data_IF_757333695661
#
_entry.id   IF_757333695661
#
_cell.length_a   1.000
_cell.length_b   1.000
_cell.length_c   1.000
_cell.angle_alpha   90.00
_cell.angle_beta   90.00
_cell.angle_gamma   90.00
#
_symmetry.space_group_name_H-M   'P 1'
#
loop_
_entity.id
_entity.type
_entity.pdbx_description
1 polymer ?
#
# COMPACT_ATOMS: atom_id res chain seq x y z
N UNK A 1 -1.42 42.13 -38.27
CA UNK A 1 -0.12 41.29 -38.09
C UNK A 1 -0.98 41.24 -36.40
N UNK A 2 -0.94 39.70 -36.29
CA UNK A 2 -1.42 39.40 -34.72
C UNK A 2 -0.39 39.72 -33.65
N UNK A 3 -1.73 39.45 -32.51
CA UNK A 3 -0.77 39.45 -31.27
C UNK A 3 -1.95 38.79 -30.57
N UNK A 4 -1.48 37.66 -30.13
CA UNK A 4 -2.43 36.60 -29.25
C UNK A 4 -1.61 36.33 -27.89
N UNK A 5 -2.42 35.65 -27.00
CA UNK A 5 -2.40 35.49 -25.82
C UNK A 5 -1.17 35.98 -24.81
N UNK A 6 -1.26 35.55 -23.88
CA UNK A 6 -1.72 35.04 -22.63
C UNK A 6 -2.17 35.49 -20.71
N UNK A 7 -3.62 35.61 -20.86
CA UNK A 7 -3.69 35.91 -19.21
C UNK A 7 -3.13 34.86 -18.67
N UNK A 8 -2.62 35.45 -17.25
CA UNK A 8 -1.28 34.25 -17.03
C UNK A 8 -2.88 33.61 -16.09
N UNK A 9 -2.33 31.86 -15.63
CA UNK A 9 -3.42 31.14 -14.85
C UNK A 9 -3.01 31.72 -13.40
N UNK A 10 -3.95 32.86 -12.78
CA UNK A 10 -3.53 32.59 -11.47
C UNK A 10 -4.18 31.75 -11.07
N UNK A 11 -3.26 30.77 -10.41
CA UNK A 11 -3.09 29.32 -9.47
C UNK A 11 -2.79 29.80 -8.01
N UNK A 12 -3.99 30.05 -7.59
CA UNK A 12 -4.13 30.77 -6.34
C UNK A 12 -3.54 29.27 -5.13
N UNK A 13 -2.58 29.72 -4.70
CA UNK A 13 -2.36 29.12 -3.50
C UNK A 13 -3.22 28.33 -2.65
N UNK A 14 -4.21 28.23 -2.37
CA UNK A 14 -5.00 27.73 -1.55
C UNK A 14 -5.40 26.27 -2.30
N UNK A 15 -5.85 26.10 -3.41
CA UNK A 15 -5.84 24.46 -3.73
C UNK A 15 -4.53 23.96 -3.27
N UNK A 16 -3.20 24.53 -2.93
CA UNK A 16 -2.09 23.34 -2.48
C UNK A 16 -2.16 23.28 -1.08
N UNK A 17 -2.80 24.26 -0.40
CA UNK A 17 -3.39 24.44 1.48
C UNK A 17 -4.11 23.49 1.57
N UNK A 18 -4.98 23.60 0.82
CA UNK A 18 -5.92 22.73 2.13
C UNK A 18 -6.19 21.14 1.49
N UNK A 19 -5.35 20.52 0.62
CA UNK A 19 -4.96 19.30 0.52
C UNK A 19 -3.90 19.00 1.25
N UNK A 20 -3.50 18.74 2.41
CA UNK A 20 -3.18 17.97 3.12
C UNK A 20 -3.35 16.53 3.06
N UNK A 21 -3.02 15.94 2.12
CA UNK A 21 -3.41 14.74 1.97
C UNK A 21 -2.26 14.20 3.05
N UNK A 22 -3.12 13.60 4.14
CA UNK A 22 -2.05 13.18 5.41
C UNK A 22 -1.56 11.41 4.44
N UNK A 23 -0.33 11.69 3.09
CA UNK A 23 0.23 10.17 3.48
C UNK A 23 0.49 9.44 3.50
N UNK A 24 -0.41 8.78 4.50
CA UNK A 24 0.01 7.36 5.19
C UNK A 24 0.64 6.41 3.90
N UNK A 25 0.52 6.84 2.90
CA UNK A 25 1.25 5.73 1.69
C UNK A 25 2.32 5.36 1.92
N UNK A 26 3.37 5.77 3.37
CA UNK A 26 4.41 5.66 3.54
C UNK A 26 5.42 4.78 3.60
N UNK A 27 4.78 4.01 4.02
CA UNK A 27 5.70 2.32 3.96
C UNK A 27 5.84 1.01 3.39
N UNK A 28 4.48 1.21 2.82
CA UNK A 28 4.39 0.18 1.47
C UNK A 28 6.10 0.73 0.30
N UNK A 29 5.49 2.39 0.23
CA UNK A 29 6.70 3.27 -0.42
C UNK A 29 7.85 3.08 0.14
N UNK A 30 7.89 2.99 1.82
CA UNK A 30 9.26 2.67 2.36
C UNK A 30 9.78 1.35 2.09
N UNK A 31 9.36 0.05 1.47
CA UNK A 31 10.15 -0.72 0.87
C UNK A 31 10.57 -0.21 -0.24
N UNK A 32 10.15 0.61 -0.75
CA UNK A 32 10.39 1.84 -2.12
C UNK A 32 11.52 2.60 -2.33
N UNK A 33 11.71 3.50 -1.21
CA UNK A 33 12.53 4.28 -0.95
C UNK A 33 14.06 4.05 -1.14
N UNK A 34 14.03 3.12 0.15
CA UNK A 34 15.34 2.70 0.11
C UNK A 34 16.12 1.09 0.06
N UNK A 35 15.03 0.49 -0.65
CA UNK A 35 15.47 -0.93 -1.35
C UNK A 35 16.37 -0.33 -2.80
N UNK A 36 17.13 0.33 -2.76
CA UNK A 36 17.35 1.59 -3.91
C UNK A 36 16.79 2.19 -4.97
N UNK A 37 16.31 3.45 -5.05
CA UNK A 37 15.32 3.61 -5.82
C UNK A 37 14.63 3.43 -6.86
N UNK A 38 13.51 2.96 -7.06
CA UNK A 38 13.23 2.25 -8.30
C UNK A 38 13.37 0.67 -8.81
N UNK A 39 14.57 0.56 -8.55
CA UNK A 39 14.72 -0.66 -8.76
C UNK A 39 14.16 -2.25 -7.94
N UNK A 40 14.16 -2.46 -6.94
CA UNK A 40 12.86 -3.21 -6.11
C UNK A 40 11.49 -3.64 -7.03
N UNK A 41 10.95 -2.75 -7.55
CA UNK A 41 9.40 -2.97 -8.18
C UNK A 41 10.13 -3.14 -9.44
N UNK A 42 11.15 -2.50 -10.16
CA UNK A 42 11.01 -3.02 -11.15
C UNK A 42 11.71 -4.41 -11.71
N UNK A 43 12.43 -4.65 -10.68
CA UNK A 43 12.98 -6.27 -10.86
C UNK A 43 11.63 -7.21 -10.64
N UNK A 44 10.50 -6.54 -9.85
CA UNK A 44 9.38 -7.35 -9.25
C UNK A 44 8.65 -7.51 -10.81
N UNK A 45 8.61 -6.07 -11.75
CA UNK A 45 7.24 -5.98 -12.62
C UNK A 45 8.32 -6.78 -14.07
N UNK A 46 9.90 -6.89 -14.19
CA UNK A 46 10.19 -7.60 -15.17
C UNK A 46 10.07 -9.09 -14.98
N UNK A 47 10.18 -9.63 -13.28
CA UNK A 47 9.52 -11.27 -13.41
C UNK A 47 7.76 -11.08 -14.35
N UNK A 48 7.03 -10.18 -13.83
CA UNK A 48 5.25 -10.13 -14.51
C UNK A 48 5.55 -9.81 -15.68
N UNK A 49 6.39 -9.44 -16.39
CA UNK A 49 6.29 -9.06 -17.54
C UNK A 49 6.70 -10.06 -18.81
N UNK A 50 7.67 -10.85 -17.97
CA UNK A 50 7.99 -12.13 -18.61
C UNK A 50 6.98 -13.18 -19.17
N UNK A 51 6.24 -13.02 -18.07
CA UNK A 51 5.01 -14.15 -18.16
C UNK A 51 3.50 -13.71 -19.06
N UNK A 52 3.55 -12.39 -19.60
CA UNK A 52 2.49 -12.21 -19.98
C UNK A 52 2.13 -12.51 -21.53
N UNK A 53 2.53 -13.52 -22.32
CA UNK A 53 1.36 -13.79 -23.55
C UNK A 53 1.50 -14.76 -24.10
N UNK A 54 0.75 -15.69 -24.35
CA UNK A 54 1.13 -17.21 -25.18
C UNK A 54 0.75 -17.06 -26.52
N UNK A 55 0.69 -15.38 -26.71
CA UNK A 55 0.57 -14.58 -28.52
C UNK A 55 0.92 -14.06 -28.95
N UNK A 56 1.86 -13.37 -28.16
CA UNK A 56 2.77 -12.12 -28.78
C UNK A 56 4.24 -11.78 -28.80
N UNK A 57 4.61 -13.03 -28.45
CA UNK A 57 6.16 -13.42 -28.21
C UNK A 57 7.34 -13.52 -29.18
N UNK A 58 7.01 -13.94 -30.51
CA UNK A 58 7.39 -14.20 -31.73
C UNK A 58 8.29 -12.97 -32.17
N UNK A 59 7.96 -12.02 -31.88
CA UNK A 59 8.70 -10.75 -32.34
C UNK A 59 9.41 -9.92 -31.15
N UNK A 60 9.07 -10.11 -29.91
CA UNK A 60 9.90 -9.28 -28.99
C UNK A 60 11.47 -10.09 -28.69
N UNK A 61 11.45 -11.18 -29.08
CA UNK A 61 13.01 -12.12 -28.38
C UNK A 61 13.97 -11.55 -29.18
N UNK A 62 13.84 -11.16 -30.08
CA UNK A 62 15.14 -10.78 -31.01
C UNK A 62 16.20 -9.59 -30.74
N UNK A 63 15.68 -8.77 -29.93
CA UNK A 63 16.17 -7.43 -29.28
C UNK A 63 16.95 -7.55 -28.03
N UNK A 64 16.37 -8.63 -27.37
CA UNK A 64 17.09 -8.59 -25.93
C UNK A 64 18.30 -9.45 -25.50
N UNK A 65 19.00 -9.14 -26.43
CA UNK A 65 20.69 -9.96 -26.23
C UNK A 65 21.53 -8.80 -26.36
N UNK A 66 21.37 -7.72 -24.99
CA UNK A 66 22.86 -7.20 -24.47
C UNK A 66 22.06 -7.12 -23.04
N UNK A 67 23.41 -7.55 -22.14
CA UNK A 67 24.04 -6.71 -21.01
C UNK A 67 22.54 -6.31 -19.39
N UNK A 68 22.94 -7.30 -18.70
CA UNK A 68 22.50 -6.96 -17.41
C UNK A 68 23.26 -7.85 -16.45
N UNK A 69 24.16 -7.50 -16.48
CA UNK A 69 25.16 -7.59 -14.77
C UNK A 69 25.04 -6.62 -14.19
N UNK A 70 24.29 -6.34 -13.61
CA UNK A 70 23.82 -5.33 -11.73
C UNK A 70 22.16 -5.67 -11.36
N UNK A 71 21.55 -6.73 -10.90
CA UNK A 71 20.60 -6.79 -10.69
C UNK A 71 20.82 -7.49 -9.27
N UNK A 72 21.28 -8.22 -8.35
CA UNK A 72 21.12 -8.93 -7.60
C UNK A 72 21.56 -9.37 -5.92
N UNK A 73 21.68 -7.58 -5.67
CA UNK A 73 22.65 -7.22 -3.91
C UNK A 73 21.32 -7.13 -3.47
N UNK A 74 20.31 -6.29 -3.93
CA UNK A 74 19.26 -5.87 -2.49
C UNK A 74 18.03 -6.63 -2.10
N UNK A 75 17.94 -7.28 -3.28
CA UNK A 75 16.80 -8.14 -2.73
C UNK A 75 16.89 -9.27 -1.63
N UNK A 76 18.06 -9.36 -1.58
CA UNK A 76 18.72 -10.69 -0.78
C UNK A 76 18.91 -9.73 0.89
N UNK A 77 19.14 -8.57 0.95
CA UNK A 77 19.47 -7.84 2.25
C UNK A 77 17.79 -8.75 2.88
N UNK A 78 16.63 -8.41 2.46
CA UNK A 78 15.38 -8.51 3.56
C UNK A 78 14.93 -9.77 2.79
N UNK A 79 15.14 -10.47 2.25
CA UNK A 79 14.78 -11.97 1.80
C UNK A 79 13.05 -11.44 0.68
N UNK A 80 13.00 -10.68 0.17
CA UNK A 80 11.92 -10.31 -0.67
C UNK A 80 11.59 -11.15 -2.16
N UNK A 81 10.48 -11.53 -2.29
CA UNK A 81 10.50 -12.35 -3.38
C UNK A 81 8.65 -11.87 -3.90
N UNK A 82 8.68 -12.07 -5.16
CA UNK A 82 6.83 -12.34 -5.36
C UNK A 82 7.34 -13.62 -6.62
N UNK A 83 5.96 -13.84 -6.48
CA UNK A 83 5.66 -14.92 -7.33
C UNK A 83 4.65 -14.57 -8.15
N UNK A 84 3.59 -15.06 -9.53
CA UNK A 84 2.90 -14.52 -9.90
C UNK A 84 1.87 -14.32 -9.86
N UNK A 85 0.78 -14.54 -8.86
CA UNK A 85 -0.09 -14.15 -8.07
C UNK A 85 -0.38 -12.91 -8.05
N UNK A 86 -1.94 -12.38 -8.19
CA UNK A 86 -2.21 -11.21 -8.07
C UNK A 86 -3.68 -11.27 -7.92
N UNK A 87 -4.48 -10.55 -7.15
CA UNK A 87 -6.20 -10.36 -7.38
C UNK A 87 -6.45 -9.98 -8.64
N UNK A 88 -7.48 -10.23 -9.17
CA UNK A 88 -8.22 -10.24 -10.27
C UNK A 88 -8.88 -9.61 -10.58
N UNK A 89 -9.94 -9.50 -9.46
CA UNK A 89 -10.97 -8.67 -9.23
C UNK A 89 -11.39 -8.30 -8.11
N UNK A 90 -12.33 -7.09 -7.51
CA UNK A 90 -12.39 -7.20 -6.22
C UNK A 90 -12.93 -8.42 -5.23
N UNK A 91 -13.93 -9.13 -5.65
CA UNK A 91 -14.39 -10.16 -5.28
C UNK A 91 -13.38 -11.39 -4.99
N UNK A 92 -11.99 -11.57 -5.67
CA UNK A 92 -11.16 -12.38 -5.28
C UNK A 92 -10.47 -11.71 -4.04
N UNK A 93 -10.23 -10.50 -3.58
CA UNK A 93 -9.90 -9.41 -2.78
C UNK A 93 -10.32 -9.63 -1.30
N UNK A 94 -11.97 -9.51 -1.58
CA UNK A 94 -12.74 -9.67 -0.82
C UNK A 94 -12.91 -11.10 -0.25
N UNK A 95 -12.92 -12.01 -0.87
CA UNK A 95 -12.73 -13.56 0.12
C UNK A 95 -11.12 -14.04 0.67
N UNK A 96 -10.40 -12.77 -0.42
CA UNK A 96 -9.24 -13.60 0.59
C UNK A 96 -9.59 -12.54 2.25
N UNK A 97 -10.03 -11.12 2.30
CA UNK A 97 -10.42 -11.45 3.43
C UNK A 97 -11.16 -11.81 4.17
N UNK A 98 -11.75 -12.51 4.30
CA UNK A 98 -13.17 -12.80 4.50
C UNK A 98 -12.23 -13.94 5.04
N UNK A 99 -11.52 -14.72 4.57
CA UNK A 99 -10.96 -16.43 4.73
C UNK A 99 -9.78 -16.02 5.99
N UNK A 100 -9.08 -15.31 5.59
CA UNK A 100 -7.51 -14.98 6.16
C UNK A 100 -7.67 -13.70 7.06
N UNK A 101 -8.08 -12.55 7.03
CA UNK A 101 -8.43 -11.58 8.09
C UNK A 101 -9.30 -11.51 9.04
N UNK A 102 -10.65 -11.53 8.31
CA UNK A 102 -11.71 -10.81 9.42
C UNK A 102 -13.02 -11.28 8.45
N UNK A 103 -14.06 -10.68 8.99
CA UNK A 103 -15.24 -10.39 8.41
C UNK A 103 -15.52 -9.07 7.93
N UNK A 104 -15.40 -9.13 6.70
CA UNK A 104 -15.38 -7.55 5.53
C UNK A 104 -16.36 -7.14 5.71
N UNK A 105 -17.36 -7.20 5.84
CA UNK A 105 -18.69 -6.68 5.77
C UNK A 105 -18.98 -5.98 7.51
N UNK A 106 -18.48 -6.63 8.74
CA UNK A 106 -18.25 -6.10 9.86
C UNK A 106 -17.33 -5.03 9.69
N UNK A 107 -15.98 -5.17 9.32
CA UNK A 107 -15.03 -4.27 9.84
C UNK A 107 -15.09 -3.38 8.72
N UNK A 108 -15.60 -3.17 7.57
CA UNK A 108 -16.10 -1.68 6.75
C UNK A 108 -17.51 -1.17 7.28
N UNK A 109 -18.36 -1.67 8.26
CA UNK A 109 -19.26 -1.25 8.74
C UNK A 109 -18.61 -0.64 9.94
N UNK A 110 -18.45 -1.01 10.56
CA UNK A 110 -17.83 -0.76 12.31
C UNK A 110 -16.27 0.44 12.53
N UNK A 111 -16.11 0.32 11.55
CA UNK A 111 -14.67 0.95 11.41
C UNK A 111 -14.78 2.13 10.42
N UNK A 112 -16.30 2.21 9.75
CA UNK A 112 -16.32 3.21 8.87
C UNK A 112 -15.51 3.01 8.03
N UNK A 113 -15.23 2.38 6.98
CA UNK A 113 -14.07 2.33 6.39
C UNK A 113 -14.71 1.30 4.87
N UNK A 114 -13.75 1.72 3.57
CA UNK A 114 -13.74 0.78 2.69
C UNK A 114 -12.39 -0.37 2.27
N UNK A 115 -12.24 -1.22 1.60
CA UNK A 115 -11.66 -1.92 1.41
C UNK A 115 -12.03 -2.33 -0.62
N UNK A 116 -10.68 -1.56 -1.47
CA UNK A 116 -10.77 -1.45 -2.64
C UNK A 116 -9.41 -2.18 -3.33
N UNK A 117 -9.80 -2.91 -3.89
CA UNK A 117 -8.75 -3.68 -5.21
C UNK A 117 -8.54 -2.65 -5.76
N UNK A 118 -7.25 -1.85 -6.10
CA UNK A 118 -6.66 -0.50 -6.55
C UNK A 118 -7.04 -1.10 -8.12
N UNK A 119 -7.45 0.59 -9.00
CA UNK A 119 -7.72 -0.14 -10.44
C UNK A 119 -7.00 1.64 -10.49
N UNK A 120 -6.75 1.62 -12.33
CA UNK A 120 -6.63 3.22 -12.56
C UNK A 120 -7.39 4.28 -11.94
N UNK A 121 -9.26 4.10 -11.93
CA UNK A 121 -9.63 4.98 -12.14
C UNK A 121 -10.15 5.29 -10.53
N UNK A 122 -10.37 3.88 -9.35
CA UNK A 122 -9.99 4.49 -7.76
C UNK A 122 -8.52 5.12 -7.59
N UNK A 123 -7.44 4.72 -7.69
CA UNK A 123 -6.55 5.19 -7.70
C UNK A 123 -6.29 6.63 -7.63
N UNK A 124 -6.40 6.83 -9.02
CA UNK A 124 -6.35 8.48 -9.78
C UNK A 124 -7.42 9.66 -8.60
N UNK A 125 -8.62 8.78 -8.34
CA UNK A 125 -9.34 9.64 -6.81
C UNK A 125 -8.82 10.18 -6.23
N UNK A 126 -7.88 8.85 -5.43
CA UNK A 126 -7.32 9.66 -4.13
C UNK A 126 -5.69 9.78 -4.54
N UNK A 127 -5.19 10.59 -5.34
CA UNK A 127 -3.72 10.88 -5.70
C UNK A 127 -2.56 9.82 -5.99
N UNK A 128 -3.28 8.67 -6.27
CA UNK A 128 -2.42 7.26 -6.80
C UNK A 128 -1.85 6.82 -8.14
N UNK A 129 -1.28 6.16 -8.66
CA UNK A 129 -1.56 5.72 -9.91
C UNK A 129 -1.09 4.35 -9.68
N UNK A 130 -1.96 3.80 -11.20
CA UNK A 130 -1.84 2.12 -11.08
C UNK A 130 -0.71 1.97 -12.10
N UNK A 131 0.45 1.19 -11.90
CA UNK A 131 1.15 1.27 -12.89
C UNK A 131 1.64 -0.54 -13.37
N UNK A 132 0.96 -1.08 -14.28
CA UNK A 132 0.52 -2.62 -14.52
C UNK A 132 -0.12 -2.84 -13.53
N UNK A 133 0.19 -3.73 -12.04
CA UNK A 133 -0.92 -4.52 -11.03
C UNK A 133 0.00 -3.67 -10.06
N UNK A 134 0.44 -2.79 -9.95
CA UNK A 134 1.33 -2.29 -8.95
C UNK A 134 0.69 -0.52 -8.54
N UNK A 135 0.31 -0.04 -7.25
CA UNK A 135 -0.11 0.45 -6.72
C UNK A 135 1.36 2.27 -6.68
N UNK A 136 1.43 2.78 -7.02
CA UNK A 136 2.23 3.87 -6.60
C UNK A 136 1.30 4.78 -5.99
N UNK A 137 2.88 5.64 -4.97
CA UNK A 137 2.09 7.10 -4.74
C UNK A 137 2.55 8.35 -5.61
N UNK A 138 2.13 9.58 -5.60
CA UNK A 138 2.84 10.67 -5.82
C UNK A 138 4.44 10.76 -6.25
N UNK A 139 5.31 10.48 -5.23
CA UNK A 139 6.68 10.03 -5.64
C UNK A 139 7.06 9.18 -6.73
N UNK A 140 6.08 8.17 -6.96
CA UNK A 140 5.80 7.36 -8.00
C UNK A 140 7.16 5.71 -6.81
N UNK A 141 6.72 6.10 -5.92
CA UNK A 141 7.21 4.93 -4.77
C UNK A 141 6.19 3.55 -4.84
N UNK A 142 6.57 2.76 -5.16
CA UNK A 142 5.51 1.53 -4.92
C UNK A 142 5.41 1.07 -3.79
N UNK A 143 3.49 0.91 -4.03
CA UNK A 143 2.65 0.65 -2.41
C UNK A 143 1.83 -0.49 -2.70
N UNK A 144 1.83 -1.46 -1.41
CA UNK A 144 1.40 -2.65 -1.56
C UNK A 144 0.05 -1.98 -1.05
N UNK A 145 -0.29 -1.16 -0.56
CA UNK A 145 -1.39 -0.42 0.14
C UNK A 145 -1.22 0.85 0.41
N UNK A 146 -2.04 1.16 0.61
CA UNK A 146 -2.69 2.52 1.25
C UNK A 146 -4.12 2.77 1.93
N UNK A 147 -3.83 3.78 2.83
CA UNK A 147 -4.87 4.48 3.48
C UNK A 147 -5.36 5.91 3.70
N UNK A 148 -6.17 6.37 2.46
CA UNK A 148 -6.83 7.74 2.63
C UNK A 148 -7.89 8.14 3.14
N UNK A 149 -7.80 8.97 4.02
CA UNK A 149 -8.94 9.75 5.06
C UNK A 149 -9.40 10.57 4.28
N UNK A 150 -10.64 10.40 4.57
CA UNK A 150 -11.95 10.99 3.49
C UNK A 150 -12.08 12.22 5.17
N UNK A 151 -11.53 13.71 4.07
CA UNK A 151 -11.71 14.91 4.71
C UNK A 151 -12.91 15.30 4.09
N UNK A 152 -14.27 15.16 4.10
CA UNK A 152 -15.60 15.25 3.14
C UNK A 152 -15.45 16.77 3.87
N UNK A 153 -15.13 17.64 2.85
CA UNK A 153 -15.96 19.07 2.83
C UNK A 153 -17.11 19.36 2.63
N UNK A 154 -18.03 18.16 2.70
CA UNK A 154 -19.69 17.76 2.83
C UNK A 154 -19.82 16.91 3.84
N UNK A 155 -20.09 17.32 4.84
CA UNK A 155 -20.56 16.52 5.98
C UNK A 155 -21.69 15.64 5.96
N UNK A 156 -22.61 15.53 4.63
CA UNK A 156 -23.74 15.14 4.20
C UNK A 156 -23.84 13.89 3.29
N UNK A 157 -22.26 13.22 3.09
CA UNK A 157 -22.54 12.22 2.28
C UNK A 157 -21.10 11.27 2.20
N UNK A 158 -20.54 11.64 3.22
CA UNK A 158 -18.73 10.50 3.49
C UNK A 158 -19.58 9.29 5.03
N UNK A 159 -20.67 8.32 3.92
CA UNK A 159 -20.83 7.19 5.34
C UNK A 159 -19.60 6.81 5.95
N UNK A 160 -18.21 7.02 5.04
CA UNK A 160 -16.66 6.41 5.97
C UNK A 160 -15.91 7.58 6.31
N UNK A 161 -15.21 7.13 6.99
CA UNK A 161 -13.66 7.91 7.40
C UNK A 161 -12.78 7.50 6.43
N UNK A 162 -12.40 6.55 5.94
CA UNK A 162 -11.11 6.32 5.48
C UNK A 162 -11.53 5.36 4.12
N UNK A 163 -10.61 5.34 3.03
CA UNK A 163 -10.48 3.89 2.07
C UNK A 163 -9.14 3.36 2.16
N UNK A 164 -9.24 2.28 2.00
CA UNK A 164 -8.34 1.07 2.04
C UNK A 164 -7.64 1.34 0.46
N UNK A 165 -6.77 1.17 -0.42
CA UNK A 165 -6.75 0.59 -1.63
C UNK A 165 -5.50 -0.50 -1.54
N UNK A 166 -5.64 -1.70 -1.97
CA UNK A 166 -4.90 -2.83 -2.22
C UNK A 166 -4.28 -2.88 -2.98
N UNK A 167 -2.97 -2.61 -3.19
CA UNK A 167 -1.92 -2.90 -4.62
C UNK A 167 -2.57 -4.43 -5.53
N UNK A 168 -3.26 -4.70 -6.69
CA UNK A 168 -3.19 -6.33 -7.34
C UNK A 168 -1.77 -7.06 -7.00
N UNK A 169 -0.92 -6.77 -7.22
CA UNK A 169 0.32 -7.56 -7.11
C UNK A 169 0.50 -8.21 -5.66
N UNK A 170 0.20 -7.18 -4.55
CA UNK A 170 0.29 -7.82 -3.17
C UNK A 170 0.03 -9.19 -2.94
N UNK A 171 -0.96 -9.97 -3.37
CA UNK A 171 -1.54 -11.39 -3.57
C UNK A 171 -0.20 -12.29 -3.54
N UNK A 172 0.89 -12.12 -4.54
CA UNK A 172 2.15 -12.76 -4.89
C UNK A 172 3.68 -12.43 -3.59
N UNK A 173 3.31 -11.76 -3.37
CA UNK A 173 4.42 -11.01 -2.60
C UNK A 173 4.74 -11.46 -1.37
N UNK A 174 6.11 -12.04 -1.05
CA UNK A 174 6.58 -12.84 0.34
C UNK A 174 7.52 -11.99 1.03
N UNK A 175 7.79 -12.32 1.88
CA UNK A 175 9.04 -12.43 2.81
C UNK A 175 9.79 -13.66 3.11
N UNK A 176 10.95 -14.16 2.82
CA UNK A 176 11.13 -15.39 2.35
C UNK A 176 10.10 -16.58 1.59
N UNK A 177 9.53 -16.97 2.69
CA UNK A 177 8.14 -17.80 2.23
C UNK A 177 6.68 -17.20 2.77
N UNK A 178 6.89 -16.04 3.78
CA UNK A 178 5.54 -15.39 4.34
C UNK A 178 4.99 -14.56 3.43
N UNK A 179 3.85 -15.22 3.34
CA UNK A 179 2.73 -14.16 2.22
C UNK A 179 2.77 -12.49 3.01
N UNK A 180 2.85 -11.44 1.96
CA UNK A 180 2.84 -10.35 2.69
C UNK A 180 1.81 -9.42 2.73
N UNK A 181 0.61 -10.27 2.29
CA UNK A 181 -1.19 -9.75 1.87
C UNK A 181 -1.51 -9.81 2.67
N UNK A 182 -1.40 -10.45 3.83
CA UNK A 182 -2.12 -10.18 4.83
C UNK A 182 -1.66 -9.60 6.12
N UNK A 183 -0.37 -9.14 6.12
CA UNK A 183 0.56 -8.21 6.70
C UNK A 183 -0.09 -6.54 6.22
N UNK A 184 -0.19 -6.85 5.05
CA UNK A 184 -0.44 -5.77 4.32
C UNK A 184 -1.58 -4.78 4.89
N UNK A 185 -2.61 -6.04 4.29
CA UNK A 185 -3.84 -5.67 4.47
C UNK A 185 -4.02 -4.87 6.46
N UNK A 186 -3.36 -5.77 6.91
CA UNK A 186 -3.85 -5.72 8.65
C UNK A 186 -2.95 -4.52 9.16
N UNK A 187 -2.19 -4.09 8.11
CA UNK A 187 -0.91 -2.75 8.12
C UNK A 187 -2.31 -1.46 7.79
N UNK A 188 -2.81 -1.58 6.99
CA UNK A 188 -3.50 -0.38 6.91
C UNK A 188 -4.67 -0.44 7.04
N UNK A 189 -5.51 -1.73 7.89
CA UNK A 189 -6.28 -1.73 8.62
C UNK A 189 -6.15 -0.83 9.87
N UNK A 190 -5.21 -1.33 10.71
CA UNK A 190 -4.42 -0.10 12.15
C UNK A 190 -4.86 1.24 11.80
N UNK A 191 -4.11 1.67 10.03
CA UNK A 191 -4.33 2.94 9.83
C UNK A 191 -5.80 3.67 9.97
N UNK A 192 -6.19 3.07 9.24
CA UNK A 192 -8.27 3.03 8.87
C UNK A 192 -8.77 3.04 10.79
N UNK A 193 -8.64 1.99 11.61
CA UNK A 193 -8.66 2.11 12.58
C UNK A 193 -8.53 3.33 13.31
N UNK A 194 -6.91 4.03 13.34
CA UNK A 194 -6.50 4.81 13.68
C UNK A 194 -7.06 6.53 13.12
N UNK A 195 -7.94 6.51 12.24
CA UNK A 195 -8.30 7.69 11.15
C UNK A 195 -10.42 7.27 12.17
N UNK A 196 -10.65 6.53 12.17
CA UNK A 196 -11.84 6.41 12.97
C UNK A 196 -12.21 6.63 14.06
N UNK A 197 -11.02 6.12 14.88
CA UNK A 197 -11.08 6.18 16.48
C UNK A 197 -10.28 8.36 16.41
N UNK A 198 -9.99 9.11 15.55
CA UNK A 198 -9.80 10.66 15.25
C UNK A 198 -8.33 10.06 16.35
N UNK A 199 -7.72 9.65 16.58
CA UNK A 199 -5.98 9.85 17.22
C UNK A 199 -5.83 11.29 16.91
N UNK A 200 -5.22 11.51 17.80
CA UNK A 200 -4.41 13.21 18.06
C UNK A 200 -2.62 12.54 17.52
N UNK A 201 -2.30 13.66 16.92
CA UNK A 201 -0.99 13.07 16.34
C UNK A 201 -0.63 12.09 15.55
N UNK A 202 -1.69 11.89 14.19
CA UNK A 202 -2.04 10.68 13.57
C UNK A 202 -0.68 10.48 12.96
N UNK A 203 -0.17 11.62 12.03
CA UNK A 203 1.26 11.25 11.26
C UNK A 203 2.31 10.79 12.09
N UNK A 204 1.95 11.25 13.48
CA UNK A 204 3.25 10.76 14.40
C UNK A 204 3.49 9.31 14.57
N UNK A 205 2.61 8.65 14.81
CA UNK A 205 2.37 7.79 15.87
C UNK A 205 1.98 6.37 14.78
N UNK A 206 0.78 6.79 13.64
CA UNK A 206 0.36 5.49 13.33
C UNK A 206 0.69 4.81 12.24
N UNK A 207 2.32 5.27 12.15
CA UNK A 207 3.12 4.45 11.36
C UNK A 207 3.59 3.47 12.01
N UNK A 208 4.52 3.73 13.12
CA UNK A 208 4.89 3.15 14.24
C UNK A 208 4.17 2.01 14.73
N UNK A 209 2.28 2.22 14.96
CA UNK A 209 2.24 1.08 15.46
C UNK A 209 1.79 0.15 14.10
N UNK A 210 1.40 0.44 13.15
CA UNK A 210 1.26 -0.10 12.14
C UNK A 210 2.19 -1.33 11.96
N UNK A 211 3.55 -0.45 11.68
CA UNK A 211 4.77 -1.26 11.47
C UNK A 211 5.15 -1.84 12.41
N UNK A 212 4.91 -1.95 13.60
CA UNK A 212 5.19 -2.51 14.85
C UNK A 212 4.00 -4.01 14.48
N UNK A 213 3.19 -4.11 14.39
CA UNK A 213 2.29 -5.17 13.81
C UNK A 213 2.96 -5.76 13.01
N UNK A 214 3.69 -5.29 11.73
CA UNK A 214 3.96 -5.85 10.38
C UNK A 214 5.76 -6.80 11.04
N UNK A 215 6.61 -5.76 11.75
CA UNK A 215 7.45 -6.73 12.70
C UNK A 215 6.99 -8.20 13.28
N UNK A 216 6.07 -8.00 14.33
CA UNK A 216 5.31 -9.07 14.91
C UNK A 216 5.27 -10.50 14.28
N UNK A 217 4.53 -10.04 12.51
CA UNK A 217 4.07 -11.04 12.12
C UNK A 217 4.72 -11.56 11.12
N UNK A 218 6.00 -10.75 10.83
CA UNK A 218 7.23 -11.35 10.30
C UNK A 218 7.93 -12.44 11.07
N UNK A 219 8.61 -12.17 12.45
CA UNK A 219 8.73 -12.37 13.13
C UNK A 219 8.13 -13.77 13.71
N UNK A 220 6.49 -14.05 13.93
CA UNK A 220 6.09 -14.91 14.19
C UNK A 220 5.81 -16.10 13.21
N UNK A 221 5.88 -15.64 12.06
CA UNK A 221 5.72 -16.17 10.76
C UNK A 221 7.43 -16.74 10.24
N UNK A 222 8.38 -16.75 11.10
CA UNK A 222 9.74 -17.03 10.52
C UNK A 222 10.51 -16.23 8.98
N UNK A 223 10.16 -14.98 9.34
CA UNK A 223 10.59 -13.97 8.42
C UNK A 223 11.43 -13.06 8.72
N UNK A 224 13.02 -13.17 9.37
CA UNK A 224 13.17 -12.24 10.66
C UNK A 224 13.91 -11.26 10.15
N UNK A 225 14.35 -11.58 8.90
CA UNK A 225 15.10 -10.43 7.91
C UNK A 225 14.11 -9.60 7.04
N UNK A 226 12.99 -10.02 6.86
CA UNK A 226 11.80 -9.01 6.76
C UNK A 226 11.18 -8.20 7.71
N UNK A 227 11.12 -8.91 8.88
CA UNK A 227 11.06 -8.02 10.35
C UNK A 227 11.88 -6.75 10.53
N UNK A 228 13.19 -7.34 10.48
CA UNK A 228 14.40 -6.27 10.83
C UNK A 228 14.11 -4.77 9.47
N UNK A 229 13.59 -5.42 8.38
CA UNK A 229 12.88 -3.78 7.88
C UNK A 229 12.38 -2.78 8.56
N UNK A 230 11.47 -3.52 9.05
CA UNK A 230 10.02 -2.84 9.78
C UNK A 230 10.91 -2.13 11.20
N UNK A 231 11.56 -3.03 12.03
CA UNK A 231 12.40 -2.66 13.06
C UNK A 231 13.33 -1.32 13.32
N UNK A 232 14.38 -1.56 12.23
CA UNK A 232 15.39 -0.67 11.65
C UNK A 232 15.01 0.96 11.31
N UNK A 233 13.24 0.92 10.88
CA UNK A 233 12.76 2.11 10.42
C UNK A 233 11.60 2.72 11.14
N UNK A 234 11.14 1.86 11.73
CA UNK A 234 10.01 2.58 11.62
C UNK A 234 9.53 2.09 13.44
N UNK A 235 10.15 1.47 14.25
CA UNK A 235 9.26 1.16 15.24
C UNK A 235 9.68 2.15 16.49
N UNK A 236 8.89 2.47 16.87
CA UNK A 236 9.55 3.90 18.17
C UNK A 236 8.60 3.48 19.14
N UNK A 237 8.57 4.09 19.98
CA UNK A 237 7.12 4.05 21.81
C UNK A 237 6.02 5.20 20.77
N UNK A 238 4.96 4.34 20.66
CA UNK A 238 3.80 5.34 20.73
C UNK A 238 2.76 4.95 21.42
N UNK A 239 2.09 6.32 21.71
CA UNK A 239 0.91 6.39 23.05
C UNK A 239 0.42 4.93 23.19
N UNK A 240 0.00 4.45 24.34
CA UNK A 240 -0.83 3.22 24.66
C UNK A 240 -2.49 3.20 23.84
N UNK A 241 -2.94 4.18 24.01
CA UNK A 241 -4.14 4.69 22.71
C UNK A 241 -4.00 4.31 21.24
N UNK A 242 -2.55 4.54 20.86
CA UNK A 242 -2.13 3.62 18.93
C UNK A 242 -1.64 2.41 19.15
N UNK A 243 -1.53 1.87 20.29
CA UNK A 243 -0.67 0.21 20.30
C UNK A 243 -2.04 -0.66 19.91
N UNK A 244 -2.31 -1.14 18.57
CA UNK A 244 -2.73 -2.47 17.70
C UNK A 244 -2.98 -3.36 19.24
N UNK A 245 -1.75 -3.76 19.45
CA UNK A 245 -1.58 -5.09 20.47
C UNK A 245 -3.09 -4.61 22.02
N UNK A 246 -2.81 -3.48 22.71
CA UNK A 246 -3.75 -3.43 23.88
C UNK A 246 -5.04 -3.44 23.30
N UNK A 247 -5.38 -2.57 21.99
CA UNK A 247 -6.85 -2.70 21.69
C UNK A 247 -7.30 -3.73 20.85
N UNK A 248 -6.48 -4.89 21.16
CA UNK A 248 -6.47 -6.28 20.05
C UNK A 248 -8.10 -6.88 20.39
N UNK A 249 -9.08 -6.61 21.75
CA UNK A 249 -10.41 -6.81 21.73
C UNK A 249 -10.82 -6.05 21.00
N UNK A 250 -10.92 -4.82 20.62
CA UNK A 250 -11.50 -3.58 19.96
C UNK A 250 -11.53 -4.28 18.35
N UNK A 251 -10.27 -4.99 17.92
CA UNK A 251 -10.53 -5.15 16.08
C UNK A 251 -10.78 -6.28 16.28
N UNK A 252 -10.78 -7.80 17.43
CA UNK A 252 -11.42 -8.76 17.25
C UNK A 252 -13.04 -8.32 17.25
N UNK A 253 -13.37 -7.06 17.72
CA UNK A 253 -15.01 -6.88 18.03
C UNK A 253 -15.05 -6.36 16.65
N UNK A 254 -14.40 -5.35 15.86
CA UNK A 254 -14.12 -5.06 14.56
C UNK A 254 -14.46 -5.72 13.46
N UNK A 255 -14.18 -7.22 13.62
CA UNK A 255 -14.82 -8.47 12.62
C UNK A 255 -13.22 -8.82 12.40
N UNK A 256 -11.95 -8.53 12.74
CA UNK A 256 -10.61 -8.88 12.78
C UNK A 256 -9.88 -10.58 13.23
N UNK A 257 -9.69 -11.38 12.63
CA UNK A 257 -9.55 -12.25 12.81
C UNK A 257 -8.15 -12.82 14.14
#
# INVERSE_FOLDING_TARGET
MTGSGIKGLNINSEAFSDALTVVSGGITGGISSTIAGGDFWQGARQGLIISASYSAINKFISSINTTSQSQDLSLNKYDVSNDVSYFANQQELDNYINNNIGDLGTIETKIKTKILLATNENAAEYGYTLDGLQLRNLDNDAVGGTTVRFFNKDRSVAKNNSVILISPNIKGMKFSNVSATSMTINHELIHAIHIYRRHPNYHKYTEASASTYSYVYLMKHGAPKGAKYYSERYIKPVPLYYSWRRNLPNYINWGVK
#
